data_IF_286772890108
#
_entry.id   IF_286772890108
#
_cell.length_a   1.000
_cell.length_b   1.000
_cell.length_c   1.000
_cell.angle_alpha   90.00
_cell.angle_beta   90.00
_cell.angle_gamma   90.00
#
_symmetry.space_group_name_H-M   'P 1'
#
loop_
_entity.id
_entity.type
_entity.pdbx_description
1 polymer ?
#
# COMPACT_ATOMS: atom_id res chain seq x y z
N UNK A 1 -5.96 3.51 -5.85
CA UNK A 1 -5.91 2.33 -6.11
C UNK A 1 -5.87 1.48 -5.03
N UNK A 2 -6.94 0.44 -5.26
CA UNK A 2 -7.47 -0.23 -3.72
C UNK A 2 -5.53 -1.19 -4.28
N UNK A 3 -4.70 -1.33 -2.84
CA UNK A 3 -4.15 -2.58 -3.10
C UNK A 3 -4.39 -3.51 -1.79
N UNK A 4 -4.68 -4.71 -2.42
CA UNK A 4 -4.69 -5.87 -1.90
C UNK A 4 -3.82 -7.26 -1.26
N UNK A 5 -4.45 -7.35 -0.01
CA UNK A 5 -3.57 -8.54 0.38
C UNK A 5 -2.34 -9.61 -0.27
N UNK A 6 -1.12 -9.68 0.28
CA UNK A 6 -0.43 -10.34 -0.80
C UNK A 6 0.24 -9.59 -2.32
N UNK A 7 -0.29 -8.48 -2.41
CA UNK A 7 0.39 -7.65 -3.52
C UNK A 7 1.81 -7.20 -3.01
N UNK A 8 2.68 -7.63 -4.38
CA UNK A 8 4.08 -7.15 -3.88
C UNK A 8 3.78 -5.71 -4.37
N UNK A 9 4.83 -4.64 -3.80
CA UNK A 9 4.49 -3.26 -3.64
C UNK A 9 5.74 -3.01 -3.26
N UNK A 10 6.60 -1.74 -3.99
CA UNK A 10 6.96 -0.38 -3.51
C UNK A 10 7.11 0.33 -2.41
N UNK A 11 7.14 0.56 -1.45
CA UNK A 11 7.00 1.19 -0.51
C UNK A 11 8.31 2.09 -0.08
N UNK A 12 7.56 3.75 0.16
CA UNK A 12 8.58 4.67 -0.35
C UNK A 12 8.75 5.51 0.92
N UNK A 13 9.50 5.54 2.19
CA UNK A 13 9.92 6.44 3.35
C UNK A 13 9.85 7.97 2.91
N UNK A 14 9.30 8.93 4.49
CA UNK A 14 9.42 10.07 4.02
C UNK A 14 11.04 10.41 3.50
N UNK A 15 12.07 10.13 3.58
CA UNK A 15 13.15 10.54 3.43
C UNK A 15 13.65 10.19 2.00
N UNK A 16 12.22 9.70 0.88
CA UNK A 16 12.71 9.36 -0.34
C UNK A 16 13.22 7.44 -0.93
N UNK A 17 13.66 6.99 0.44
CA UNK A 17 13.85 5.21 0.14
C UNK A 17 13.10 4.90 -0.25
N UNK A 18 13.07 4.07 -1.28
CA UNK A 18 11.61 2.93 -1.39
C UNK A 18 12.62 1.67 -1.32
N UNK A 19 11.76 0.75 -0.68
CA UNK A 19 11.77 -0.48 -0.03
C UNK A 19 10.75 -1.58 -0.66
N UNK A 20 11.36 -3.02 -1.45
CA UNK A 20 10.24 -3.56 -1.47
C UNK A 20 9.11 -4.19 -0.25
N UNK A 21 8.43 -4.47 -0.09
CA UNK A 21 6.95 -4.61 0.76
C UNK A 21 5.67 -5.81 0.18
N UNK A 22 5.22 -5.95 0.89
CA UNK A 22 4.26 -7.11 0.64
C UNK A 22 3.06 -6.84 1.29
N UNK A 23 1.70 -6.04 1.06
CA UNK A 23 0.39 -5.40 1.44
C UNK A 23 0.14 -7.20 2.45
N UNK A 24 0.18 -6.99 3.85
CA UNK A 24 -0.56 -7.82 4.89
C UNK A 24 -2.12 -7.41 4.81
N UNK A 25 -2.44 -6.39 5.36
CA UNK A 25 -3.99 -6.03 5.36
C UNK A 25 -4.26 -4.19 5.05
N UNK A 26 -5.71 -3.92 4.87
CA UNK A 26 -6.28 -2.73 4.39
C UNK A 26 -6.75 -2.32 5.44
N UNK A 27 -6.34 -0.99 6.37
CA UNK A 27 -7.17 -0.83 7.32
C UNK A 27 -8.03 0.74 6.58
N UNK A 28 -9.34 1.17 7.01
CA UNK A 28 -10.08 2.06 6.91
C UNK A 28 -9.91 3.07 8.14
N UNK A 29 -9.28 4.04 7.64
CA UNK A 29 -9.20 5.37 8.76
C UNK A 29 -10.85 6.13 8.15
N UNK A 30 -11.60 5.82 9.61
CA UNK A 30 -12.80 7.28 9.48
C UNK A 30 -11.88 8.29 10.14
N UNK A 31 -12.15 9.16 10.03
CA UNK A 31 -11.53 10.42 10.48
C UNK A 31 -12.57 10.35 11.49
N UNK A 32 -12.02 10.44 12.59
CA UNK A 32 -13.18 10.63 13.74
C UNK A 32 -14.13 11.99 14.28
N UNK A 33 -14.17 12.34 13.26
CA UNK A 33 -14.90 13.90 13.33
C UNK A 33 -16.06 14.12 12.81
N UNK A 34 -16.88 13.65 13.73
CA UNK A 34 -18.72 13.91 13.10
C UNK A 34 -18.80 13.27 11.79
N UNK A 35 -19.55 12.32 11.10
CA UNK A 35 -20.24 11.93 10.39
C UNK A 35 -21.52 12.65 9.72
N UNK A 36 -21.04 13.46 9.27
CA UNK A 36 -22.30 14.08 8.53
C UNK A 36 -21.74 13.66 6.79
N UNK A 37 -23.44 13.09 6.08
CA UNK A 37 -23.34 12.92 5.04
C UNK A 37 -22.21 13.20 3.83
N UNK A 38 -21.56 14.43 4.05
CA UNK A 38 -20.64 14.90 3.03
C UNK A 38 -19.33 14.90 3.20
N UNK A 39 -19.15 13.80 4.47
CA UNK A 39 -17.38 13.10 5.18
C UNK A 39 -17.37 12.01 4.03
N UNK A 40 -17.78 11.20 3.48
CA UNK A 40 -17.30 9.88 2.39
C UNK A 40 -16.49 10.59 1.52
N UNK A 41 -16.23 12.24 1.13
CA UNK A 41 -15.47 12.46 0.40
C UNK A 41 -13.66 12.34 1.65
N UNK A 42 -13.89 12.02 2.65
CA UNK A 42 -12.30 12.06 3.21
C UNK A 42 -12.07 10.79 3.60
N UNK A 43 -12.12 9.36 3.27
CA UNK A 43 -11.62 8.33 3.66
C UNK A 43 -10.36 8.03 3.01
N UNK A 44 -9.52 8.01 3.88
CA UNK A 44 -8.30 7.97 3.39
C UNK A 44 -7.98 6.48 4.07
N UNK A 45 -7.61 5.41 3.11
CA UNK A 45 -7.03 4.06 3.46
C UNK A 45 -5.49 4.11 4.29
N UNK A 46 -5.39 2.97 4.76
CA UNK A 46 -4.31 2.97 5.36
C UNK A 46 -3.85 1.60 4.88
N UNK A 47 -2.42 0.79 4.85
CA UNK A 47 -1.78 -0.36 4.45
C UNK A 47 -1.19 -0.60 5.40
N UNK A 48 -1.44 -1.87 6.07
CA UNK A 48 0.13 -2.68 6.99
C UNK A 48 0.60 -3.32 5.55
N UNK A 49 1.53 -2.96 6.07
CA UNK A 49 2.91 -3.24 4.76
C UNK A 49 3.74 -4.47 5.50
N UNK A 50 4.62 -5.23 5.01
CA UNK A 50 5.88 -5.66 5.13
C UNK A 50 6.86 -5.47 4.63
N UNK A 51 7.97 -4.86 5.24
CA UNK A 51 9.17 -4.37 4.32
C UNK A 51 10.30 -5.23 5.01
N UNK A 52 10.79 -5.70 3.43
CA UNK A 52 12.21 -6.80 3.66
C UNK A 52 13.47 -5.63 3.28
N UNK A 53 14.45 -5.58 4.13
CA UNK A 53 15.33 -5.02 4.70
C UNK A 53 16.18 -5.21 5.27
N UNK A 54 17.36 -5.65 4.53
CA UNK A 54 18.86 -6.50 5.22
C UNK A 54 18.58 -7.78 5.53
N UNK A 55 18.03 -8.37 5.58
CA UNK A 55 16.82 -9.85 6.48
C UNK A 55 16.71 -9.89 7.52
N UNK A 56 15.73 -8.75 7.77
CA UNK A 56 14.59 -8.20 8.97
C UNK A 56 13.48 -7.81 8.08
N UNK A 57 12.46 -8.61 8.62
CA UNK A 57 11.55 -8.25 7.92
C UNK A 57 10.20 -7.21 9.35
N UNK A 58 10.00 -6.12 8.34
CA UNK A 58 9.35 -5.09 9.33
C UNK A 58 7.86 -4.58 9.01
N UNK A 59 6.99 -4.48 10.30
CA UNK A 59 5.58 -4.30 9.28
C UNK A 59 5.59 -2.64 9.52
N UNK A 60 4.82 -2.28 8.87
CA UNK A 60 5.03 -0.61 8.63
C UNK A 60 3.14 -0.29 8.37
N UNK A 61 2.52 1.12 8.86
CA UNK A 61 1.41 1.58 8.84
C UNK A 61 2.12 2.45 7.42
N UNK A 62 1.65 2.54 6.40
CA UNK A 62 1.87 4.15 5.25
C UNK A 62 0.45 3.94 4.91
N UNK A 63 0.05 5.27 4.09
CA UNK A 63 -0.95 5.63 3.15
C UNK A 63 -0.64 5.21 1.58
N UNK A 64 -1.40 5.25 0.82
CA UNK A 64 -1.57 5.05 -0.48
C UNK A 64 -0.53 5.82 -1.16
N UNK A 65 -0.49 6.82 -0.97
CA UNK A 65 0.91 7.49 -1.55
C UNK A 65 2.20 7.52 -1.43
N UNK A 66 2.18 6.69 -0.34
CA UNK A 66 3.78 5.95 0.16
C UNK A 66 3.71 4.63 -0.84
N UNK A 67 2.95 3.81 -1.13
CA UNK A 67 2.79 2.64 -1.60
C UNK A 67 3.11 2.57 -3.33
N UNK A 68 3.70 2.27 -3.93
CA UNK A 68 3.35 2.03 -5.56
C UNK A 68 3.25 0.32 -6.25
N UNK A 69 2.42 -0.12 -6.84
CA UNK A 69 2.52 -1.44 -7.01
C UNK A 69 3.48 -1.81 -8.25
N UNK A 70 4.38 -2.98 -7.61
CA UNK A 70 5.49 -3.55 -8.46
C UNK A 70 4.98 -3.92 -9.74
N UNK A 71 4.76 -3.40 -10.67
CA UNK A 71 4.16 -4.31 -11.83
C UNK A 71 3.71 -5.42 -12.07
N UNK A 72 3.02 -6.15 -11.93
CA UNK A 72 2.81 -7.49 -12.36
C UNK A 72 3.17 -7.59 -13.65
N UNK A 73 4.40 -8.31 -13.88
CA UNK A 73 5.19 -9.34 -15.05
C UNK A 73 3.54 -9.32 -15.75
N UNK A 74 3.21 -8.33 -17.01
CA UNK A 74 2.22 -9.25 -17.52
C UNK A 74 3.00 -10.30 -18.59
N UNK A 75 2.28 -11.78 -18.14
CA UNK A 75 2.99 -12.87 -18.96
C UNK A 75 2.40 -12.28 -20.78
N UNK A 76 3.14 -11.62 -21.38
CA UNK A 76 2.89 -11.44 -22.33
C UNK A 76 4.49 -12.71 -23.29
N UNK A 77 3.03 -13.25 -23.24
CA UNK A 77 2.94 -14.84 -24.45
C UNK A 77 2.86 -14.00 -25.52
N UNK A 78 3.72 -13.68 -26.21
CA UNK A 78 3.79 -13.20 -27.80
C UNK A 78 4.21 -14.80 -28.04
N UNK A 79 2.47 -15.47 -28.29
CA UNK A 79 2.95 -16.20 -30.03
C UNK A 79 2.98 -15.86 -31.13
N UNK A 80 2.91 -16.08 -31.86
CA UNK A 80 3.08 -15.79 -33.71
C UNK A 80 4.60 -16.61 -34.20
#
# INVERSE_FOLDING_TARGET
>A
MNFEKGQDVSYTTLSGRSYRAIVLERKLDFKKGLIKKSAMKEMTFHYLIEVYRNDLREQILCSEDQIKLLEQKVCVQKAA
#
